data_IF_790976533007
#
_entry.id   IF_790976533007
#
_cell.length_a   1.000
_cell.length_b   1.000
_cell.length_c   1.000
_cell.angle_alpha   90.00
_cell.angle_beta   90.00
_cell.angle_gamma   90.00
#
_symmetry.space_group_name_H-M   'P 1'
#
loop_
_entity.id
_entity.type
_entity.pdbx_description
1 polymer ?
#
# COMPACT_ATOMS: atom_id res chain seq x y z
N UNK A 1 -0.85 -43.49 24.73
CA UNK A 1 0.25 -43.29 24.40
C UNK A 1 0.52 -42.07 23.12
N UNK A 2 0.64 -41.00 23.11
CA UNK A 2 1.20 -39.74 21.78
C UNK A 2 -0.12 -39.57 21.12
N UNK A 3 -0.36 -38.10 20.73
CA UNK A 3 0.55 -36.94 21.04
C UNK A 3 -0.08 -35.49 21.45
N UNK A 4 -0.26 -35.02 22.02
CA UNK A 4 -0.02 -33.27 22.50
C UNK A 4 -0.15 -32.73 21.24
N UNK A 5 -0.06 -32.38 19.77
CA UNK A 5 0.27 -31.44 19.24
C UNK A 5 0.35 -30.27 19.70
N UNK A 6 1.16 -29.48 20.00
CA UNK A 6 1.66 -28.15 20.55
C UNK A 6 1.12 -27.63 19.28
N UNK A 7 -0.03 -26.56 19.10
CA UNK A 7 -0.16 -25.58 18.41
C UNK A 7 0.28 -24.42 18.87
N UNK A 8 1.29 -24.41 18.57
CA UNK A 8 2.35 -23.14 19.27
C UNK A 8 1.19 -21.82 19.04
N UNK A 9 0.99 -21.35 19.99
CA UNK A 9 0.25 -19.61 20.01
C UNK A 9 0.96 -19.01 19.50
N UNK A 10 0.09 -19.21 18.26
CA UNK A 10 -0.53 -17.76 17.11
C UNK A 10 -0.77 -17.11 18.15
N UNK A 11 -0.82 -15.70 18.80
CA UNK A 11 -0.91 -14.79 19.40
C UNK A 11 -2.01 -14.59 18.30
N UNK A 12 -3.00 -14.96 18.45
CA UNK A 12 -4.04 -14.57 17.23
C UNK A 12 -4.27 -13.11 16.93
N UNK A 13 -4.19 -12.41 16.01
CA UNK A 13 -3.91 -11.20 15.57
C UNK A 13 -5.00 -10.58 16.29
N UNK A 14 -5.55 -10.09 17.40
CA UNK A 14 -6.28 -9.40 18.05
C UNK A 14 -7.12 -8.42 16.67
N UNK A 15 -7.78 -8.19 15.73
CA UNK A 15 -8.70 -7.79 14.82
C UNK A 15 -8.36 -6.66 15.51
N UNK A 16 -7.17 -5.56 14.36
CA UNK A 16 -7.75 -3.88 14.99
C UNK A 16 -8.87 -3.17 13.81
N UNK A 17 -9.73 -2.66 14.50
CA UNK A 17 -10.63 -2.24 14.00
C UNK A 17 -10.35 -0.49 13.59
N UNK A 18 -9.92 -0.81 12.40
CA UNK A 18 -9.44 0.49 11.60
C UNK A 18 -11.01 1.84 11.24
N UNK A 19 -10.86 3.13 11.85
CA UNK A 19 -11.20 3.93 11.88
C UNK A 19 -10.76 4.27 10.48
N UNK A 20 -11.42 5.69 9.75
CA UNK A 20 -10.87 6.49 8.90
C UNK A 20 -9.55 7.27 8.96
N UNK A 21 -9.77 7.47 10.14
CA UNK A 21 -8.28 8.14 10.67
C UNK A 21 -7.10 7.26 10.40
N UNK A 22 -7.02 6.17 11.43
CA UNK A 22 -6.30 5.12 11.39
C UNK A 22 -5.87 4.83 10.05
N UNK A 23 -6.64 4.66 8.90
CA UNK A 23 -6.41 4.56 7.81
C UNK A 23 -5.75 5.77 6.85
N UNK A 24 -6.40 7.12 6.92
CA UNK A 24 -5.29 7.83 6.27
C UNK A 24 -3.65 7.96 7.12
N UNK A 25 -3.60 7.57 8.65
CA UNK A 25 -2.13 7.34 8.66
C UNK A 25 -1.26 6.25 8.19
N UNK A 26 -2.26 5.18 7.91
CA UNK A 26 -1.75 4.09 7.49
C UNK A 26 -1.31 4.41 5.66
N UNK A 27 -2.29 5.36 5.12
CA UNK A 27 -2.02 5.50 3.83
C UNK A 27 -0.85 6.49 3.75
N UNK A 28 -0.47 7.77 4.47
CA UNK A 28 0.44 8.58 4.40
C UNK A 28 1.51 7.66 5.16
N UNK A 29 1.71 6.67 5.75
CA UNK A 29 2.87 5.96 6.32
C UNK A 29 3.24 5.16 4.49
N UNK A 30 2.32 4.39 4.00
CA UNK A 30 2.92 3.53 2.79
C UNK A 30 2.98 5.01 2.01
N UNK A 31 2.60 5.92 1.63
CA UNK A 31 2.91 6.56 0.74
C UNK A 31 4.35 7.32 0.89
N UNK A 32 5.06 7.50 2.07
CA UNK A 32 6.10 8.25 2.39
C UNK A 32 7.24 7.03 1.85
N UNK A 33 6.86 6.07 2.16
CA UNK A 33 7.83 4.60 2.00
C UNK A 33 7.79 4.74 0.26
N UNK A 34 6.20 4.58 -0.26
CA UNK A 34 6.41 4.64 -1.91
C UNK A 34 7.65 5.20 -2.60
N UNK A 35 7.35 6.85 -1.89
CA UNK A 35 7.90 7.53 -2.55
C UNK A 35 9.80 7.76 -2.06
N UNK A 36 9.72 7.32 -1.17
CA UNK A 36 11.59 7.06 -1.09
C UNK A 36 12.17 6.03 -2.24
N UNK A 37 11.57 5.15 -2.78
CA UNK A 37 11.88 4.18 -4.06
C UNK A 37 11.58 4.57 -4.64
N UNK A 38 10.51 5.92 -4.78
CA UNK A 38 9.95 5.90 -6.39
C UNK A 38 10.57 6.00 -8.09
N UNK A 39 11.96 6.98 -7.18
CA UNK A 39 13.36 7.40 -8.51
C UNK A 39 13.78 5.77 -8.90
N UNK A 40 13.47 4.50 -8.08
CA UNK A 40 14.13 3.89 -8.69
C UNK A 40 13.64 2.97 -9.97
N UNK A 41 12.11 3.03 -9.46
CA UNK A 41 11.39 2.66 -10.86
C UNK A 41 11.19 3.64 -11.95
N UNK A 42 11.60 4.89 -11.85
CA UNK A 42 11.46 6.08 -12.93
C UNK A 42 12.71 6.09 -13.70
N UNK A 43 13.86 5.28 -12.95
CA UNK A 43 15.08 5.88 -13.65
C UNK A 43 14.66 4.39 -14.26
N UNK A 44 13.90 3.00 -14.59
CA UNK A 44 14.06 2.01 -15.67
C UNK A 44 13.16 2.42 -16.72
N UNK A 45 11.53 3.02 -15.98
CA UNK A 45 10.63 3.51 -16.86
C UNK A 45 9.93 4.98 -16.25
N UNK A 46 10.98 5.77 -17.27
CA UNK A 46 10.38 7.26 -16.49
C UNK A 46 9.34 8.08 -17.95
N UNK A 47 9.22 7.22 -18.02
CA UNK A 47 7.14 7.87 -18.73
C UNK A 47 6.15 6.89 -18.28
N UNK A 48 6.21 6.25 -17.74
CA UNK A 48 5.40 5.84 -16.40
C UNK A 48 5.08 6.59 -15.19
N UNK A 49 3.84 7.29 -15.65
CA UNK A 49 3.18 8.24 -14.28
C UNK A 49 2.68 7.50 -13.05
N UNK A 50 2.31 6.16 -13.60
CA UNK A 50 1.32 5.29 -12.88
C UNK A 50 1.73 5.25 -11.34
N UNK A 51 2.49 5.06 -11.03
CA UNK A 51 3.34 5.23 -9.00
C UNK A 51 3.38 6.22 -8.95
N UNK A 52 3.97 7.24 -9.58
CA UNK A 52 3.23 8.70 -9.03
C UNK A 52 1.87 9.00 -9.07
N UNK A 53 1.15 9.04 -9.89
CA UNK A 53 0.16 9.11 -9.56
C UNK A 53 -0.73 8.49 -8.33
N UNK A 54 0.02 7.39 -7.91
CA UNK A 54 -0.67 6.32 -6.65
C UNK A 54 -0.29 7.31 -6.04
N UNK A 55 0.92 7.50 -5.35
CA UNK A 55 1.30 8.37 -4.24
C UNK A 55 0.66 9.82 -4.13
N UNK A 56 0.58 10.36 -5.45
CA UNK A 56 -0.48 11.59 -4.95
C UNK A 56 -1.84 11.64 -4.55
N UNK A 57 -2.45 10.35 -5.01
CA UNK A 57 -3.82 9.82 -4.99
C UNK A 57 -3.77 9.35 -3.21
N UNK A 58 -3.02 8.68 -2.42
CA UNK A 58 -2.57 8.55 -1.46
C UNK A 58 -2.45 9.76 -0.17
N UNK A 59 -1.60 10.55 -1.03
CA UNK A 59 -1.62 11.89 -0.35
C UNK A 59 -2.41 12.69 -0.08
N UNK A 60 -3.34 13.06 -1.23
CA UNK A 60 -4.57 13.53 -1.36
C UNK A 60 -5.66 13.02 -0.33
N UNK A 61 -5.78 11.43 -0.10
CA UNK A 61 -6.16 10.91 1.21
C UNK A 61 -5.73 11.26 2.30
N UNK A 62 -4.66 10.74 2.68
CA UNK A 62 -4.02 11.24 3.88
C UNK A 62 -4.36 12.39 4.68
N UNK A 63 -4.42 13.38 3.41
CA UNK A 63 -4.29 14.92 3.97
C UNK A 63 -5.66 15.41 4.46
N UNK A 64 -6.62 14.43 4.20
CA UNK A 64 -8.04 14.70 4.54
C UNK A 64 -9.34 14.60 3.44
N UNK A 65 -8.80 14.44 2.11
CA UNK A 65 -9.43 14.19 0.72
C UNK A 65 -10.27 12.75 1.39
N UNK A 66 -11.42 12.40 0.56
CA UNK A 66 -12.10 11.37 -0.09
C UNK A 66 -12.15 9.56 -0.45
N UNK A 67 -12.40 9.19 0.52
CA UNK A 67 -11.76 7.77 0.06
C UNK A 67 -12.71 7.31 -1.08
N UNK A 68 -12.20 7.26 -2.29
CA UNK A 68 -12.86 6.99 -3.75
C UNK A 68 -12.22 6.20 -4.88
N UNK A 69 -13.07 6.12 -5.71
CA UNK A 69 -12.41 5.76 -7.23
C UNK A 69 -11.10 5.88 -7.99
N UNK A 70 -10.35 7.24 -7.32
CA UNK A 70 -9.29 7.58 -7.66
C UNK A 70 -8.11 6.99 -7.45
N UNK A 71 -8.39 6.61 -5.85
CA UNK A 71 -7.90 5.86 -4.65
C UNK A 71 -7.22 4.58 -4.98
N UNK A 72 -8.02 3.92 -5.70
CA UNK A 72 -8.19 2.39 -6.10
C UNK A 72 -7.53 2.11 -7.32
N UNK A 73 -8.33 3.12 -8.15
CA UNK A 73 -7.85 3.50 -9.67
C UNK A 73 -6.16 3.32 -10.15
N UNK A 74 -5.97 4.10 -9.13
CA UNK A 74 -4.13 4.63 -9.15
C UNK A 74 -3.64 3.38 -8.51
N UNK A 75 -3.61 2.88 -7.56
CA UNK A 75 -3.63 1.55 -6.50
C UNK A 75 -3.23 0.34 -7.45
N UNK A 76 -4.42 0.42 -8.40
CA UNK A 76 -4.42 -0.72 -9.35
C UNK A 76 -3.05 -0.45 -10.82
N UNK A 77 -3.20 0.41 -10.60
CA UNK A 77 -2.40 0.96 -12.14
C UNK A 77 -0.86 0.58 -11.64
N UNK A 78 -0.97 1.27 -10.45
CA UNK A 78 0.63 1.13 -10.02
C UNK A 78 1.02 -0.30 -9.71
N UNK A 79 0.14 -1.22 -9.12
CA UNK A 79 0.41 -2.30 -9.22
C UNK A 79 0.95 -3.45 -10.54
N UNK A 80 -0.16 -2.84 -11.28
CA UNK A 80 -0.13 -3.44 -12.96
C UNK A 80 1.69 -2.70 -13.96
N UNK A 81 2.09 -1.66 -13.27
CA UNK A 81 3.25 -0.77 -13.70
C UNK A 81 4.58 -1.55 -13.20
N UNK A 82 4.40 -1.89 -11.66
CA UNK A 82 5.17 -2.60 -10.94
C UNK A 82 5.60 -3.82 -11.71
N UNK A 83 4.00 -4.89 -11.92
CA UNK A 83 4.31 -5.81 -12.60
C UNK A 83 4.80 -6.13 -13.94
N UNK A 84 4.97 -5.06 -14.74
CA UNK A 84 5.62 -5.22 -16.01
C UNK A 84 6.95 -4.36 -16.09
N UNK A 85 7.60 -3.76 -14.89
CA UNK A 85 8.75 -3.77 -14.45
C UNK A 85 9.63 -4.70 -14.24
N UNK A 86 8.93 -6.00 -13.36
CA UNK A 86 9.64 -6.96 -12.59
C UNK A 86 10.34 -7.98 -13.67
N UNK A 87 9.94 -7.58 -15.29
CA UNK A 87 9.95 -8.57 -16.66
C UNK A 87 11.46 -9.15 -16.70
#
# INVERSE_FOLDING_TARGET
MAGESRTADRVGAAEVALDRQDLREVTAFAAACAQEVLAVFEADRPDDARPRDAIDAAWEFARGGERGKRLRDTAWAALKAAKEADS
#
